data_IF_555354397335
#
_entry.id   IF_555354397335
#
_cell.length_a   1.000
_cell.length_b   1.000
_cell.length_c   1.000
_cell.angle_alpha   90.00
_cell.angle_beta   90.00
_cell.angle_gamma   90.00
#
_symmetry.space_group_name_H-M   'P 1'
#
loop_
_entity.id
_entity.type
_entity.pdbx_description
1 polymer ?
#
# COMPACT_ATOMS: atom_id res chain seq x y z
N UNK A 1 12.11 12.64 15.45
CA UNK A 1 11.46 11.40 15.52
C UNK A 1 12.09 10.12 15.88
N UNK A 2 11.71 9.89 17.11
CA UNK A 2 12.51 8.28 17.43
C UNK A 2 11.48 7.17 16.34
N UNK A 3 12.78 6.56 15.88
CA UNK A 3 12.67 5.33 14.97
C UNK A 3 13.14 4.16 16.31
N UNK A 4 11.85 3.65 16.82
CA UNK A 4 12.06 2.93 17.53
C UNK A 4 12.46 1.08 16.39
N UNK A 5 13.90 0.90 16.50
CA UNK A 5 14.24 -0.62 15.66
C UNK A 5 14.02 -1.25 16.50
N UNK A 6 13.61 -2.09 16.33
CA UNK A 6 13.38 -3.82 17.38
C UNK A 6 13.94 -4.36 16.44
N UNK A 7 15.03 -5.27 16.88
CA UNK A 7 15.68 -6.40 16.27
C UNK A 7 15.13 -7.71 16.91
N UNK A 8 14.21 -7.96 15.66
CA UNK A 8 13.86 -9.35 15.42
C UNK A 8 14.25 -10.74 15.10
N UNK A 9 14.67 -11.76 16.55
CA UNK A 9 15.83 -12.76 15.78
C UNK A 9 14.71 -13.86 15.69
N UNK A 10 15.40 -14.93 14.79
CA UNK A 10 14.99 -15.98 14.35
C UNK A 10 13.57 -15.91 13.57
N UNK A 11 13.26 -15.23 12.78
CA UNK A 11 12.50 -14.91 11.84
C UNK A 11 12.00 -16.20 10.80
N UNK A 12 11.24 -16.74 10.70
CA UNK A 12 11.39 -17.71 9.41
C UNK A 12 11.59 -17.36 8.49
N UNK A 13 11.81 -17.85 7.24
CA UNK A 13 11.75 -16.91 5.93
C UNK A 13 10.18 -16.34 4.97
N UNK A 14 9.40 -17.45 5.52
CA UNK A 14 7.92 -17.44 4.96
C UNK A 14 7.38 -15.78 5.69
N UNK A 15 7.69 -15.68 6.42
CA UNK A 15 7.00 -14.59 7.63
C UNK A 15 7.83 -12.97 6.67
N UNK A 16 8.77 -12.96 5.94
CA UNK A 16 9.66 -12.03 5.21
C UNK A 16 8.72 -12.00 3.96
N UNK A 17 8.33 -10.72 3.89
CA UNK A 17 8.03 -10.80 2.45
C UNK A 17 9.44 -9.59 1.91
N UNK A 18 9.62 -9.92 0.48
CA UNK A 18 10.73 -9.27 -0.03
C UNK A 18 9.88 -8.06 -1.34
N UNK A 19 10.25 -7.02 -1.35
CA UNK A 19 9.22 -6.14 -2.14
C UNK A 19 8.89 -6.47 -3.87
N UNK A 20 10.29 -7.33 -4.34
CA UNK A 20 10.07 -7.89 -5.73
C UNK A 20 9.15 -8.70 -5.79
N UNK A 21 8.56 -9.39 -4.85
CA UNK A 21 8.30 -10.96 -4.69
C UNK A 21 6.24 -10.51 -4.80
N UNK A 22 6.22 -8.93 -3.71
CA UNK A 22 4.80 -8.75 -3.37
C UNK A 22 3.79 -8.83 -5.16
N UNK A 23 4.52 -8.79 -6.20
CA UNK A 23 3.20 -8.80 -7.43
C UNK A 23 2.30 -10.89 -7.37
N UNK A 24 3.40 -11.49 -7.12
CA UNK A 24 3.12 -12.82 -7.12
C UNK A 24 2.37 -13.27 -5.83
N UNK A 25 3.27 -12.87 -4.56
CA UNK A 25 3.08 -13.20 -3.32
C UNK A 25 1.60 -12.89 -2.91
N UNK A 26 0.86 -11.66 -3.39
CA UNK A 26 -0.24 -10.79 -2.47
C UNK A 26 -0.97 -11.13 -3.94
N UNK A 27 -1.46 -12.30 -4.49
CA UNK A 27 -2.11 -12.43 -5.08
C UNK A 27 -3.70 -12.62 -4.35
N UNK A 28 -5.23 -12.38 -4.93
CA UNK A 28 -6.13 -13.16 -4.41
C UNK A 28 -6.67 -12.51 -3.19
N UNK A 29 -5.79 -11.13 -2.52
CA UNK A 29 -6.58 -10.30 -1.24
C UNK A 29 -7.88 -9.81 -1.22
N UNK A 30 -8.44 -10.05 -0.55
CA UNK A 30 -9.70 -9.69 -0.02
C UNK A 30 -9.41 -8.44 0.65
N UNK A 31 -10.04 -7.05 -0.14
CA UNK A 31 -10.10 -5.98 0.17
C UNK A 31 -11.14 -5.24 0.99
N UNK A 32 -11.81 -4.58 1.97
CA UNK A 32 -13.06 -3.86 1.98
C UNK A 32 -12.89 -2.51 2.01
N UNK A 33 -14.06 -1.49 2.01
CA UNK A 33 -13.89 -0.48 2.03
C UNK A 33 -13.30 -0.14 3.60
N UNK A 34 -12.52 0.89 3.45
CA UNK A 34 -12.12 1.41 5.00
C UNK A 34 -10.68 0.44 5.81
N UNK A 35 -10.51 -0.29 4.57
CA UNK A 35 -9.06 -1.22 5.27
C UNK A 35 -7.87 -0.11 5.12
N UNK A 36 -6.90 -0.52 6.19
CA UNK A 36 -5.40 0.31 6.45
C UNK A 36 -4.41 -0.81 5.15
N UNK A 37 -4.00 -0.15 4.23
CA UNK A 37 -2.94 -0.72 3.60
C UNK A 37 -1.65 -0.38 3.48
N UNK A 38 -0.80 -0.65 3.45
CA UNK A 38 0.75 -0.48 2.86
C UNK A 38 1.83 -0.45 1.46
N UNK A 39 1.67 0.07 1.29
CA UNK A 39 2.50 0.21 -0.24
C UNK A 39 3.69 -0.75 -0.43
N UNK A 40 3.69 -2.15 -0.52
CA UNK A 40 5.31 -2.64 -0.74
C UNK A 40 6.04 -2.70 -1.59
N UNK A 41 5.40 -2.38 -3.16
CA UNK A 41 5.99 -2.34 -4.64
C UNK A 41 7.08 -1.61 -4.27
N UNK A 42 8.68 -1.54 -4.86
CA UNK A 42 9.86 -1.01 -4.97
C UNK A 42 9.76 -0.43 -5.83
N UNK A 43 8.94 -0.22 -7.42
CA UNK A 43 8.77 0.61 -7.68
C UNK A 43 7.77 0.94 -8.17
N UNK A 44 7.78 2.63 -8.90
CA UNK A 44 6.27 2.73 -8.91
C UNK A 44 6.12 4.82 -8.32
N UNK A 45 5.24 5.39 -8.68
CA UNK A 45 4.66 6.32 -8.42
C UNK A 45 4.83 6.83 -7.11
N UNK A 46 4.32 5.74 -6.10
CA UNK A 46 3.81 5.74 -4.71
C UNK A 46 5.35 5.48 -3.86
N UNK A 47 5.66 6.20 -2.63
CA UNK A 47 7.17 5.64 -2.11
C UNK A 47 6.66 4.35 -1.47
N UNK A 48 7.66 3.27 -1.59
CA UNK A 48 7.74 2.35 -0.35
C UNK A 48 7.01 2.69 0.79
N UNK A 49 6.40 1.51 1.25
CA UNK A 49 6.12 1.57 2.55
C UNK A 49 5.37 2.81 3.46
N UNK A 50 4.53 3.62 2.21
CA UNK A 50 3.63 4.36 2.02
C UNK A 50 2.88 4.02 2.71
N UNK A 51 1.65 4.33 4.02
CA UNK A 51 0.87 3.63 4.37
C UNK A 51 -0.59 4.32 3.96
N UNK A 52 -1.49 3.96 3.94
CA UNK A 52 -3.68 4.46 3.23
C UNK A 52 -4.19 3.49 3.40
N UNK A 53 -5.67 4.37 3.09
CA UNK A 53 -6.75 3.74 3.34
C UNK A 53 -7.53 3.54 2.38
N UNK A 54 -7.86 2.42 1.60
CA UNK A 54 -9.06 2.22 0.28
C UNK A 54 -9.96 2.53 0.56
N UNK A 55 -10.70 3.54 -0.27
CA UNK A 55 -11.80 4.23 -0.34
C UNK A 55 -12.60 3.78 -1.73
N UNK A 56 -12.29 2.93 -2.82
CA UNK A 56 -12.86 2.61 -3.78
C UNK A 56 -12.33 1.51 -4.39
N UNK A 57 -13.14 0.36 -4.33
CA UNK A 57 -12.52 -1.08 -4.81
C UNK A 57 -13.35 -1.03 -6.65
N UNK A 58 -12.22 -1.84 -7.20
CA UNK A 58 -12.88 -2.33 -8.61
C UNK A 58 -12.52 -3.48 -8.84
N UNK A 59 -12.74 -4.19 -9.76
CA UNK A 59 -12.19 -5.65 -10.03
C UNK A 59 -11.19 -6.13 -10.04
N UNK A 60 -10.24 -4.86 -10.34
CA UNK A 60 -8.51 -5.53 -10.20
C UNK A 60 -7.75 -3.97 -9.50
N UNK A 61 -8.58 -2.99 -9.27
CA UNK A 61 -7.96 -1.86 -9.05
C UNK A 61 -8.59 -0.85 -7.57
N UNK A 62 -7.48 -0.61 -7.11
CA UNK A 62 -8.28 -0.08 -5.30
C UNK A 62 -7.79 1.38 -5.83
N UNK A 63 -8.64 2.17 -4.83
CA UNK A 63 -8.39 3.45 -5.31
C UNK A 63 -7.62 3.72 -3.97
N UNK A 64 -6.88 4.05 -3.32
CA UNK A 64 -6.26 4.67 -1.72
C UNK A 64 -5.74 6.05 -1.86
N UNK A 65 -5.65 6.27 -0.28
CA UNK A 65 -6.09 7.82 -0.27
C UNK A 65 -4.82 7.80 1.01
N UNK A 66 -3.72 7.86 0.59
CA UNK A 66 -2.18 8.22 1.18
C UNK A 66 -2.49 8.89 2.50
N UNK A 67 -1.82 8.55 3.54
CA UNK A 67 -1.13 9.28 5.10
C UNK A 67 -0.33 10.52 4.32
N UNK A 68 0.56 10.60 3.36
CA UNK A 68 1.14 11.27 3.07
C UNK A 68 1.04 11.89 1.69
N UNK A 69 1.46 13.02 1.20
CA UNK A 69 0.79 13.69 0.27
C UNK A 69 2.67 13.04 -1.08
N UNK A 70 2.04 13.11 -2.02
CA UNK A 70 3.46 12.58 -3.15
C UNK A 70 2.98 13.17 -4.50
N UNK A 71 4.52 13.31 -5.14
CA UNK A 71 3.69 14.33 -6.60
C UNK A 71 3.27 13.31 -7.25
N UNK A 72 3.14 11.92 -7.58
CA UNK A 72 2.01 11.39 -8.39
C UNK A 72 0.69 11.26 -7.99
N UNK A 73 0.71 11.96 -7.02
CA UNK A 73 -0.66 11.68 -6.89
C UNK A 73 -1.85 12.54 -7.11
N UNK A 74 -3.05 12.32 -6.99
CA UNK A 74 -4.60 13.39 -7.51
C UNK A 74 -5.22 13.10 -6.81
N UNK A 75 -6.34 14.19 -6.59
CA UNK A 75 -7.20 14.32 -5.72
C UNK A 75 -8.46 13.57 -5.91
N UNK A 76 -8.76 12.30 -6.92
CA UNK A 76 -9.42 11.45 -6.80
C UNK A 76 -10.95 12.03 -7.37
N UNK A 77 -10.75 12.93 -8.19
CA UNK A 77 -11.82 13.62 -8.40
C UNK A 77 -12.53 14.77 -7.04
N UNK A 78 -11.48 15.61 -6.77
CA UNK A 78 -11.78 16.21 -5.29
C UNK A 78 -12.39 15.74 -4.06
N UNK A 79 -12.65 14.27 -4.10
CA UNK A 79 -12.41 13.16 -3.22
C UNK A 79 -11.61 13.48 -1.93
N UNK A 80 -10.12 13.35 -2.37
CA UNK A 80 -9.04 13.90 -1.00
C UNK A 80 -7.80 15.27 -1.37
N UNK A 81 -7.68 15.52 -0.51
CA UNK A 81 -6.71 17.32 -0.79
C UNK A 81 -5.68 16.30 -1.86
N UNK A 82 -5.03 17.78 -2.61
CA UNK A 82 -4.58 17.43 -3.37
C UNK A 82 -3.26 16.57 -3.02
N UNK A 83 -2.70 15.79 -4.32
CA UNK A 83 -1.55 14.59 -3.65
C UNK A 83 -1.53 13.47 -3.18
N UNK A 84 -2.28 12.79 -2.75
CA UNK A 84 -3.46 11.93 -1.59
C UNK A 84 -3.55 10.70 -2.81
N UNK A 85 -4.43 10.88 -3.35
CA UNK A 85 -5.19 9.65 -3.54
C UNK A 85 -4.31 9.13 -5.03
N UNK A 86 -4.65 7.99 -5.49
CA UNK A 86 -4.42 7.17 -6.40
C UNK A 86 -4.85 5.54 -6.43
N UNK A 87 -5.32 5.61 -7.83
CA UNK A 87 -5.86 3.73 -8.56
C UNK A 87 -4.38 3.27 -8.37
N UNK A 88 -4.35 2.17 -7.41
CA UNK A 88 -2.75 1.35 -7.62
C UNK A 88 -3.95 -0.21 -7.81
N UNK A 89 -3.20 -1.44 -8.16
CA UNK A 89 -3.29 -2.29 -8.52
C UNK A 89 -3.72 -3.70 -6.94
N UNK A 90 -4.64 -4.15 -7.01
CA UNK A 90 -4.62 -4.45 -5.60
C UNK A 90 -3.62 -5.70 -5.09
N UNK A 91 -2.37 -6.33 -6.07
CA UNK A 91 -1.40 -7.13 -5.65
C UNK A 91 -0.63 -6.38 -5.28
N UNK A 92 -0.23 -5.14 -4.97
CA UNK A 92 0.56 -4.26 -4.33
C UNK A 92 0.10 -3.97 -2.88
N UNK A 93 -0.39 -4.44 -2.28
CA UNK A 93 -0.67 -4.40 -0.91
C UNK A 93 -1.10 -5.50 -0.40
N UNK A 94 -0.36 -5.98 0.86
CA UNK A 94 -0.34 -7.16 1.92
C UNK A 94 -2.13 -6.91 2.26
N UNK A 95 -2.51 -8.56 2.59
CA UNK A 95 -3.62 -8.49 3.47
C UNK A 95 -3.46 -8.32 4.98
N UNK A 96 -4.19 -7.98 6.03
CA UNK A 96 -4.33 -8.02 7.22
C UNK A 96 -4.01 -9.89 7.42
#
# INVERSE_FOLDING_TARGET
MVTDQEEFKNLARYQLLKPSHASTLLQNQKFNLGDRVVFVKDSGNVPIASKGTIVGIEKNNIDVVFDCTFMGGSTLGDRCSNYRGMTVLAKWFPSK
#
